data_IF_278793075910
#
_entry.id   IF_278793075910
#
_cell.length_a   1.000
_cell.length_b   1.000
_cell.length_c   1.000
_cell.angle_alpha   90.00
_cell.angle_beta   90.00
_cell.angle_gamma   90.00
#
_symmetry.space_group_name_H-M   'P 1'
#
loop_
_entity.id
_entity.type
_entity.pdbx_description
1 polymer ?
#
# COMPACT_ATOMS: atom_id res chain seq x y z
N UNK A 1 35.12 -0.59 15.74
CA UNK A 1 33.70 0.12 15.38
C UNK A 1 33.44 -0.38 13.16
N UNK A 2 33.01 -1.25 13.06
CA UNK A 2 32.67 -1.71 12.15
C UNK A 2 32.34 -0.46 10.98
N UNK A 3 33.07 -0.28 9.90
CA UNK A 3 32.57 0.98 8.53
C UNK A 3 31.75 0.17 8.71
N UNK A 4 30.19 1.04 8.55
CA UNK A 4 28.95 0.97 7.69
C UNK A 4 29.44 0.59 6.09
N UNK A 5 28.70 -0.30 5.24
CA UNK A 5 28.80 -0.38 4.24
C UNK A 5 28.33 0.87 3.05
N UNK A 6 28.69 1.97 3.54
CA UNK A 6 27.82 2.83 1.99
C UNK A 6 27.41 1.91 1.12
N UNK A 7 26.02 2.18 1.02
CA UNK A 7 25.47 1.31 -0.46
C UNK A 7 25.07 2.56 -1.55
N UNK A 8 26.32 1.59 -3.16
CA UNK A 8 25.54 3.12 -4.24
C UNK A 8 23.85 2.93 -4.65
N UNK A 9 23.73 4.35 -4.24
CA UNK A 9 22.71 4.78 -5.04
C UNK A 9 22.61 5.34 -6.83
N UNK A 10 22.14 4.42 -7.41
CA UNK A 10 22.06 6.03 -8.52
C UNK A 10 20.85 6.98 -8.77
N UNK A 11 20.90 7.48 -8.97
CA UNK A 11 19.71 8.82 -9.37
C UNK A 11 17.89 8.04 -9.80
N UNK A 12 18.09 7.38 -10.44
CA UNK A 12 16.52 6.57 -10.99
C UNK A 12 16.20 5.70 -10.13
N UNK A 13 17.48 5.24 -9.24
CA UNK A 13 17.01 4.27 -8.42
C UNK A 13 16.01 4.86 -6.97
N UNK A 14 16.40 6.32 -6.93
CA UNK A 14 15.76 6.66 -5.60
C UNK A 14 14.61 7.06 -5.86
N UNK A 15 13.24 6.89 -4.92
CA UNK A 15 11.96 7.32 -4.55
C UNK A 15 11.49 8.55 -4.89
N UNK A 16 10.30 9.12 -6.00
CA UNK A 16 10.18 10.02 -5.99
C UNK A 16 11.28 11.15 -6.90
N UNK A 17 12.27 10.24 -7.61
CA UNK A 17 13.28 10.80 -8.91
C UNK A 17 12.69 10.70 -10.16
N UNK A 18 12.21 11.69 -10.69
CA UNK A 18 11.65 11.73 -12.46
C UNK A 18 13.03 11.29 -13.13
N UNK A 19 12.89 10.78 -14.41
CA UNK A 19 14.28 11.16 -15.39
C UNK A 19 14.55 12.22 -15.56
N UNK A 20 13.36 13.36 -15.91
CA UNK A 20 13.78 14.79 -16.32
C UNK A 20 14.70 15.70 -15.33
N UNK A 21 14.66 15.05 -14.22
CA UNK A 21 15.17 15.86 -12.63
C UNK A 21 16.29 15.08 -12.73
N UNK A 22 16.75 13.74 -13.03
CA UNK A 22 17.78 12.88 -13.10
C UNK A 22 18.54 13.45 -14.13
N UNK A 23 18.10 13.96 -15.41
CA UNK A 23 18.96 14.38 -16.51
C UNK A 23 19.60 15.67 -15.56
N UNK A 24 18.61 16.51 -15.20
CA UNK A 24 19.17 17.98 -15.08
C UNK A 24 20.15 17.90 -13.64
N UNK A 25 19.96 16.72 -12.92
CA UNK A 25 20.84 16.62 -11.76
C UNK A 25 22.69 16.40 -12.63
N UNK A 26 22.61 15.70 -13.49
CA UNK A 26 23.51 15.27 -14.39
C UNK A 26 24.30 15.34 -15.19
N UNK A 27 23.45 17.21 -15.75
CA UNK A 27 24.45 18.18 -16.48
C UNK A 27 24.59 19.33 -15.15
N UNK A 28 24.55 18.96 -14.48
CA UNK A 28 25.06 19.83 -13.03
C UNK A 28 26.16 18.72 -13.01
N UNK A 29 26.86 17.74 -13.00
CA UNK A 29 27.27 16.73 -12.31
C UNK A 29 27.10 15.67 -11.51
N UNK A 30 26.26 15.87 -11.13
CA UNK A 30 25.36 15.18 -10.15
C UNK A 30 25.12 14.01 -10.90
N UNK A 31 25.50 12.66 -10.04
CA UNK A 31 25.45 11.33 -11.08
C UNK A 31 24.94 10.58 -10.32
N UNK A 32 24.83 10.75 -9.20
CA UNK A 32 24.40 9.30 -7.88
C UNK A 32 23.56 10.02 -6.55
N UNK A 33 23.29 9.49 -5.78
CA UNK A 33 23.03 9.87 -4.65
C UNK A 33 23.44 10.31 -3.17
N UNK A 34 25.26 9.85 -3.71
CA UNK A 34 25.67 10.16 -2.48
C UNK A 34 25.85 11.80 -3.13
N UNK A 35 26.64 11.65 -4.24
CA UNK A 35 26.42 13.21 -4.75
C UNK A 35 25.49 14.51 -4.08
N UNK A 36 24.23 13.83 -4.51
CA UNK A 36 23.33 14.64 -3.79
C UNK A 36 23.22 14.79 -2.41
N UNK A 37 23.52 14.05 -1.92
CA UNK A 37 23.82 14.42 -0.12
C UNK A 37 24.79 15.56 0.20
N UNK A 38 25.93 15.77 -0.59
CA UNK A 38 26.89 16.65 -0.73
C UNK A 38 26.43 18.47 -0.90
N UNK A 39 25.65 18.25 -1.36
CA UNK A 39 24.72 19.63 -1.92
C UNK A 39 24.01 20.42 -0.75
N UNK A 40 24.18 21.10 -0.26
CA UNK A 40 23.48 21.78 0.74
C UNK A 40 22.38 22.64 0.76
N UNK A 41 21.63 22.59 1.75
CA UNK A 41 19.64 23.00 1.80
C UNK A 41 19.72 24.44 1.04
N UNK A 42 20.65 25.40 1.00
CA UNK A 42 20.81 26.58 0.63
C UNK A 42 21.19 26.54 -1.07
N UNK A 43 21.65 24.97 -1.75
CA UNK A 43 21.86 25.44 -3.08
C UNK A 43 20.67 25.45 -4.11
N UNK A 44 20.64 26.28 -4.70
CA UNK A 44 19.72 26.99 -5.67
C UNK A 44 18.62 25.82 -6.33
N UNK A 45 19.22 24.32 -6.31
CA UNK A 45 18.69 23.15 -7.28
C UNK A 45 17.60 22.75 -6.45
N UNK A 46 17.91 22.83 -4.82
CA UNK A 46 16.44 22.65 -4.13
C UNK A 46 15.37 23.67 -4.14
N UNK A 47 15.67 24.99 -4.51
CA UNK A 47 14.53 25.90 -4.72
C UNK A 47 14.20 25.88 -6.24
N UNK A 48 14.85 24.89 -7.31
CA UNK A 48 14.47 24.97 -8.38
C UNK A 48 13.55 23.50 -8.88
N UNK A 49 13.92 22.32 -7.58
CA UNK A 49 13.49 21.29 -8.11
C UNK A 49 12.70 21.38 -6.48
N UNK A 50 11.15 21.15 -6.38
CA UNK A 50 10.64 21.27 -5.03
C UNK A 50 11.08 20.05 -4.50
N UNK A 51 10.82 18.69 -5.71
CA UNK A 51 10.80 17.66 -4.33
C UNK A 51 12.29 17.11 -4.19
N UNK A 52 13.42 17.74 -4.31
CA UNK A 52 14.40 17.54 -4.14
C UNK A 52 15.05 17.27 -2.60
N UNK A 53 14.01 17.58 -2.02
CA UNK A 53 14.20 17.65 -0.35
C UNK A 53 14.00 16.02 -0.37
N UNK A 54 12.60 15.73 -0.44
CA UNK A 54 11.98 14.44 -0.41
C UNK A 54 13.21 13.58 -0.86
N UNK A 55 13.25 13.27 -2.49
CA UNK A 55 14.89 12.64 -3.11
C UNK A 55 15.95 12.85 -2.12
N UNK A 56 16.55 13.60 -1.40
CA UNK A 56 17.66 13.51 -0.72
C UNK A 56 17.02 12.55 0.59
N UNK A 57 16.21 12.86 1.35
CA UNK A 57 15.62 11.69 2.31
C UNK A 57 15.71 10.44 1.67
N UNK A 58 15.44 10.30 1.00
CA UNK A 58 14.95 8.79 0.56
C UNK A 58 16.61 8.39 0.22
N UNK A 59 17.05 9.25 -0.39
CA UNK A 59 19.00 9.13 -0.84
C UNK A 59 19.71 8.64 0.27
N UNK A 60 19.40 9.48 1.43
CA UNK A 60 20.03 9.43 2.58
C UNK A 60 19.77 7.86 3.50
N UNK A 61 18.07 7.77 3.88
CA UNK A 61 17.70 6.56 4.05
C UNK A 61 18.17 5.62 2.80
N UNK A 62 19.03 5.02 2.12
CA UNK A 62 18.94 4.00 1.57
C UNK A 62 20.43 3.62 1.48
N UNK A 63 21.22 5.01 0.95
CA UNK A 63 22.87 5.14 1.59
C UNK A 63 23.24 4.29 2.86
N UNK A 64 22.37 4.82 3.74
CA UNK A 64 22.72 4.59 5.22
C UNK A 64 21.91 3.44 5.48
N UNK A 65 21.04 2.29 4.89
CA UNK A 65 20.48 1.17 5.30
C UNK A 65 19.48 1.59 6.11
N UNK A 66 19.35 2.81 6.51
CA UNK A 66 17.93 2.78 8.16
C UNK A 66 16.63 4.04 7.63
N UNK A 67 15.77 3.72 7.86
CA UNK A 67 14.71 4.48 8.22
C UNK A 67 15.62 5.68 8.68
N UNK A 68 14.74 7.31 8.24
CA UNK A 68 14.77 8.34 8.60
C UNK A 68 13.26 9.26 9.04
N UNK A 69 13.67 9.43 9.88
CA UNK A 69 12.41 10.05 10.64
C UNK A 69 13.02 11.44 10.84
N UNK A 70 11.43 12.22 10.02
CA UNK A 70 11.65 13.81 10.21
C UNK A 70 10.97 14.30 11.20
N UNK A 71 11.16 14.53 12.23
CA UNK A 71 10.75 14.82 13.34
C UNK A 71 9.42 15.85 13.67
N UNK A 72 10.04 16.89 13.19
CA UNK A 72 8.60 18.33 12.69
C UNK A 72 8.19 18.03 11.99
N UNK A 73 7.76 16.46 11.14
CA UNK A 73 6.54 16.77 10.69
C UNK A 73 5.86 15.55 11.17
N UNK A 74 3.94 16.46 11.40
CA UNK A 74 2.84 15.51 12.11
C UNK A 74 2.46 14.34 10.76
N UNK A 75 2.65 13.28 10.98
CA UNK A 75 2.26 12.33 9.87
C UNK A 75 0.66 12.24 10.14
N UNK A 76 -0.21 12.25 9.08
CA UNK A 76 -1.37 11.41 9.26
C UNK A 76 -2.14 10.31 10.32
N UNK A 77 -1.29 8.91 10.37
CA UNK A 77 -0.90 8.12 10.62
C UNK A 77 -1.07 8.43 12.67
N UNK A 78 0.26 9.70 12.91
CA UNK A 78 -0.08 10.00 14.28
C UNK A 78 -1.67 10.73 14.46
N UNK A 79 -2.28 11.24 13.78
CA UNK A 79 -3.30 11.39 14.66
C UNK A 79 -4.88 10.86 14.73
N UNK A 80 -4.55 9.24 14.22
CA UNK A 80 -4.99 8.39 14.38
C UNK A 80 -5.31 8.05 16.06
N UNK A 81 -6.43 8.13 16.98
CA UNK A 81 -6.26 7.97 18.28
C UNK A 81 -6.71 6.91 18.60
N UNK A 82 -5.50 6.28 20.23
CA UNK A 82 -5.56 4.92 20.34
C UNK A 82 -6.99 4.08 20.92
N UNK A 83 -8.29 5.36 20.95
CA UNK A 83 -9.38 4.69 20.97
C UNK A 83 -10.31 4.54 19.91
N UNK A 84 -10.11 4.43 18.84
CA UNK A 84 -10.44 3.79 17.90
C UNK A 84 -10.17 2.78 17.53
N UNK A 85 -11.33 2.43 16.32
CA UNK A 85 -11.42 0.78 16.12
C UNK A 85 -10.86 0.36 14.85
N UNK A 86 -9.44 0.02 15.19
CA UNK A 86 -8.37 0.40 13.95
C UNK A 86 -8.73 -1.30 13.53
N UNK A 87 -8.84 -1.66 12.29
CA UNK A 87 -8.67 -3.03 11.39
C UNK A 87 -8.05 -2.69 10.45
N UNK A 88 -7.11 -4.12 10.15
CA UNK A 88 -6.09 -4.00 8.94
C UNK A 88 -7.21 -4.56 8.05
N UNK A 89 -7.27 -3.81 6.68
CA UNK A 89 -8.18 -4.60 5.94
C UNK A 89 -7.62 -4.72 4.95
N UNK A 90 -8.29 -5.62 3.94
CA UNK A 90 -7.99 -6.39 2.45
C UNK A 90 -9.06 -7.09 1.37
N UNK A 91 -9.11 -6.83 0.31
CA UNK A 91 -10.17 -7.18 -0.90
C UNK A 91 -9.33 -7.98 -1.56
N UNK A 92 -9.66 -9.25 -2.09
CA UNK A 92 -9.36 -9.88 -3.29
C UNK A 92 -10.93 -9.41 -4.64
N UNK A 93 -10.49 -9.14 -5.47
CA UNK A 93 -11.45 -8.85 -6.36
C UNK A 93 -10.91 -9.13 -7.66
N UNK A 94 -11.90 -9.03 -9.22
CA UNK A 94 -11.67 -9.12 -10.09
C UNK A 94 -11.99 -7.71 -10.64
N UNK A 95 -11.42 -6.88 -11.14
CA UNK A 95 -11.75 -5.32 -11.35
C UNK A 95 -12.33 -5.05 -13.05
N UNK A 96 -11.91 -6.63 -13.81
CA UNK A 96 -12.65 -6.51 -14.96
C UNK A 96 -14.35 -6.66 -14.67
N UNK A 97 -14.24 -7.60 -14.50
CA UNK A 97 -15.67 -8.00 -13.63
C UNK A 97 -16.95 -7.24 -12.68
N UNK A 98 -16.10 -6.21 -11.83
CA UNK A 98 -16.65 -5.81 -10.92
C UNK A 98 -17.77 -4.18 -11.17
N UNK A 99 -17.55 -3.52 -12.72
CA UNK A 99 -18.50 -3.30 -13.23
C UNK A 99 -19.87 -3.90 -14.16
N UNK A 100 -19.54 -5.14 -14.04
CA UNK A 100 -20.47 -5.17 -15.38
C UNK A 100 -20.83 -7.06 -15.50
N UNK A 101 -19.91 -7.51 -14.53
CA UNK A 101 -19.89 -9.31 -14.81
C UNK A 101 -20.29 -9.48 -13.25
N UNK A 102 -20.75 -10.69 -13.27
CA UNK A 102 -21.27 -11.62 -12.65
C UNK A 102 -21.30 -11.22 -10.88
N UNK A 103 -19.73 -10.59 -10.77
CA UNK A 103 -19.36 -10.26 -9.31
C UNK A 103 -18.34 -9.45 -9.39
N UNK A 104 -17.49 -9.01 -8.65
CA UNK A 104 -16.61 -8.01 -8.37
C UNK A 104 -15.60 -8.04 -7.42
N UNK A 105 -15.94 -8.02 -6.50
CA UNK A 105 -15.74 -8.70 -4.82
C UNK A 105 -15.55 -10.20 -4.34
N UNK A 106 -15.12 -10.81 -4.12
CA UNK A 106 -14.63 -12.27 -3.83
C UNK A 106 -14.16 -12.99 -2.12
N UNK A 107 -13.80 -12.04 -2.02
CA UNK A 107 -12.95 -11.81 -0.52
C UNK A 107 -13.05 -10.74 -0.03
N UNK A 108 -13.77 -10.24 1.01
CA UNK A 108 -13.47 -8.83 2.08
C UNK A 108 -13.13 -9.44 3.33
N UNK A 109 -11.71 -9.06 3.87
CA UNK A 109 -11.03 -9.45 5.10
C UNK A 109 -10.70 -8.21 5.92
N UNK A 110 -10.64 -8.46 7.27
CA UNK A 110 -10.04 -7.63 7.92
C UNK A 110 -9.39 -8.02 9.52
N UNK A 111 -8.66 -7.54 9.93
CA UNK A 111 -7.73 -8.33 11.37
C UNK A 111 -7.47 -6.88 12.29
N UNK A 112 -7.81 -7.49 13.09
CA UNK A 112 -8.16 -6.18 14.57
C UNK A 112 -6.50 -5.99 14.94
N UNK A 113 -6.65 -4.85 16.01
CA UNK A 113 -5.11 -5.49 15.72
C UNK A 113 -4.24 -6.02 17.14
N UNK A 114 -5.67 -6.83 17.83
CA UNK A 114 -5.19 -8.22 18.41
C UNK A 114 -4.97 -9.44 17.71
N UNK A 115 -5.08 -9.36 16.37
CA UNK A 115 -5.03 -10.39 15.29
C UNK A 115 -6.25 -10.93 15.02
N UNK A 116 -7.58 -10.62 15.70
CA UNK A 116 -8.56 -11.60 15.22
C UNK A 116 -9.20 -11.33 13.89
N UNK A 117 -9.20 -11.99 13.01
CA UNK A 117 -9.34 -12.25 11.91
C UNK A 117 -10.95 -12.46 11.14
N UNK A 118 -11.55 -11.05 10.74
CA UNK A 118 -13.14 -11.56 9.78
C UNK A 118 -12.69 -11.63 8.39
N UNK A 119 -13.74 -12.61 7.75
CA UNK A 119 -13.75 -12.53 6.41
C UNK A 119 -15.23 -12.66 5.82
N UNK A 120 -15.45 -12.27 4.47
CA UNK A 120 -16.62 -12.40 3.75
C UNK A 120 -16.01 -13.19 2.65
N UNK A 121 -16.18 -14.30 2.73
CA UNK A 121 -16.18 -14.96 0.88
C UNK A 121 -17.07 -15.24 0.26
N UNK A 122 -17.06 -14.98 -1.14
CA UNK A 122 -17.97 -15.60 -2.13
C UNK A 122 -18.58 -16.77 -2.06
N UNK A 123 -19.41 -17.36 -1.97
CA UNK A 123 -19.35 -18.69 -2.29
C UNK A 123 -20.00 -18.93 -3.79
N UNK A 124 -21.12 -18.02 -3.95
CA UNK A 124 -21.64 -17.77 -5.17
C UNK A 124 -22.06 -17.13 -5.69
N UNK A 125 -21.30 -16.20 -6.98
CA UNK A 125 -21.34 -15.01 -7.79
C UNK A 125 -22.56 -14.34 -7.77
N UNK A 126 -23.93 -14.64 -7.69
CA UNK A 126 -25.09 -14.47 -7.54
C UNK A 126 -25.45 -13.82 -5.93
N UNK A 127 -24.68 -14.02 -4.64
CA UNK A 127 -24.84 -13.50 -3.49
C UNK A 127 -23.78 -12.65 -3.44
N UNK A 128 -23.23 -11.75 -4.01
CA UNK A 128 -22.37 -10.01 -3.89
C UNK A 128 -22.96 -9.46 -3.20
N UNK A 129 -24.28 -9.10 -3.64
CA UNK A 129 -25.34 -7.99 -3.03
C UNK A 129 -25.41 -8.77 -1.73
N UNK A 130 -25.19 -9.60 -1.34
CA UNK A 130 -25.86 -10.18 0.41
C UNK A 130 -23.99 -9.79 1.28
N UNK A 131 -23.01 -9.90 0.26
CA UNK A 131 -21.96 -9.66 0.98
C UNK A 131 -21.56 -8.53 1.10
N UNK A 132 -22.05 -7.72 0.17
CA UNK A 132 -21.73 -6.51 0.38
C UNK A 132 -22.58 -5.61 1.42
N UNK A 133 -23.80 -5.90 1.47
CA UNK A 133 -24.69 -5.32 2.52
C UNK A 133 -24.01 -5.81 4.16
N UNK A 134 -23.55 -7.16 4.06
CA UNK A 134 -22.57 -7.65 5.50
C UNK A 134 -21.87 -6.71 5.81
N UNK A 135 -21.18 -6.44 5.02
CA UNK A 135 -19.94 -5.59 4.58
C UNK A 135 -20.74 -4.28 5.02
N UNK A 136 -20.96 -3.94 4.47
CA UNK A 136 -21.74 -2.20 4.77
C UNK A 136 -22.40 -2.20 6.01
N UNK A 137 -22.81 -2.91 6.48
CA UNK A 137 -23.97 -2.66 7.65
C UNK A 137 -22.87 -2.78 8.72
N UNK A 138 -21.67 -3.90 8.88
CA UNK A 138 -20.38 -3.75 9.98
C UNK A 138 -19.62 -2.55 9.76
N UNK A 139 -19.73 -2.15 8.74
CA UNK A 139 -18.77 -0.49 8.65
C UNK A 139 -19.87 0.44 9.40
N UNK A 140 -21.01 0.79 9.13
CA UNK A 140 -21.72 1.49 10.21
C UNK A 140 -21.99 1.55 11.40
N UNK A 141 -22.23 0.06 11.72
CA UNK A 141 -22.25 -0.80 13.31
C UNK A 141 -21.11 -0.42 14.16
N UNK A 142 -20.28 -0.80 13.81
CA UNK A 142 -18.57 -0.62 14.26
C UNK A 142 -18.03 0.96 14.04
N UNK A 143 -18.18 1.19 12.68
CA UNK A 143 -17.82 2.57 12.61
C UNK A 143 -16.46 2.56 12.34
N UNK A 144 -15.00 1.95 11.90
CA UNK A 144 -14.07 1.56 11.91
C UNK A 144 -13.47 2.70 11.15
N UNK A 145 -11.76 2.28 11.48
CA UNK A 145 -10.79 2.59 10.58
C UNK A 145 -10.23 1.48 9.74
N UNK A 146 -10.56 1.66 8.63
CA UNK A 146 -9.98 0.23 7.75
C UNK A 146 -8.70 0.74 7.42
N UNK A 147 -7.68 0.64 7.79
CA UNK A 147 -5.90 0.76 7.70
C UNK A 147 -5.65 -0.51 6.38
N UNK A 148 -5.32 0.12 4.83
CA UNK A 148 -5.01 -0.29 3.47
C UNK A 148 -4.19 0.08 2.85
N UNK A 149 -3.46 -0.70 2.01
CA UNK A 149 -2.60 -0.48 1.21
C UNK A 149 -2.74 -0.10 -0.13
N UNK A 150 -2.87 1.27 -0.39
CA UNK A 150 -2.89 1.65 -1.83
C UNK A 150 -4.40 1.51 -2.39
N UNK A 151 -5.40 1.42 -1.34
CA UNK A 151 -6.53 1.29 -1.09
C UNK A 151 -7.20 2.48 -2.16
N UNK A 152 -6.67 3.87 -2.18
CA UNK A 152 -7.45 4.60 -3.02
C UNK A 152 -7.24 4.42 -4.28
N UNK A 153 -6.09 3.36 -5.02
CA UNK A 153 -5.73 2.90 -6.20
C UNK A 153 -6.53 1.33 -6.57
N UNK A 154 -6.80 0.70 -5.52
CA UNK A 154 -7.17 -0.53 -5.77
C UNK A 154 -8.48 -0.76 -5.05
N UNK A 155 -8.69 -0.90 -3.24
CA UNK A 155 -10.29 -1.41 -3.57
C UNK A 155 -11.08 -0.23 -3.06
N UNK A 156 -11.15 1.24 -2.92
CA UNK A 156 -11.88 2.07 -3.17
C UNK A 156 -12.63 1.76 -4.72
N UNK A 157 -11.82 1.45 -5.69
CA UNK A 157 -12.26 1.67 -7.06
C UNK A 157 -12.79 0.22 -7.23
N UNK A 158 -12.61 -0.89 -6.74
CA UNK A 158 -13.16 -2.38 -7.31
C UNK A 158 -14.41 -2.38 -6.06
N UNK A 159 -14.04 -1.93 -5.18
CA UNK A 159 -15.58 -2.08 -4.08
C UNK A 159 -16.27 -0.81 -4.72
N UNK A 160 -15.79 0.25 -4.83
CA UNK A 160 -16.43 1.23 -5.37
C UNK A 160 -17.66 0.86 -6.62
N UNK A 161 -16.93 0.03 -7.53
CA UNK A 161 -17.17 -0.29 -8.85
C UNK A 161 -18.37 -1.53 -8.50
N UNK A 162 -18.49 -2.10 -7.89
CA UNK A 162 -19.21 -3.41 -7.36
C UNK A 162 -20.86 -2.69 -6.23
N UNK A 163 -20.17 -2.12 -5.44
CA UNK A 163 -21.10 -1.00 -5.06
C UNK A 163 -21.97 -0.53 -5.70
N UNK A 164 -21.20 0.48 -6.88
CA UNK A 164 -22.10 1.28 -7.66
C UNK A 164 -23.30 0.00 -8.63
N UNK A 165 -22.47 -0.79 -8.78
CA UNK A 165 -23.29 -2.07 -9.97
C UNK A 165 -24.80 -2.15 -8.99
N UNK A 166 -24.40 -2.96 -7.75
CA UNK A 166 -25.50 -3.06 -6.98
C UNK A 166 -26.30 -1.68 -6.26
N UNK A 167 -26.21 -0.31 -6.94
CA UNK A 167 -26.84 0.75 -6.25
C UNK A 167 -26.73 0.72 -4.83
N UNK A 168 -25.85 0.44 -4.08
CA UNK A 168 -25.55 0.80 -2.65
C UNK A 168 -24.54 1.98 -2.26
N UNK A 169 -25.14 2.74 -1.69
CA UNK A 169 -24.50 3.41 -1.05
C UNK A 169 -22.64 3.50 -0.36
N UNK A 170 -21.52 3.58 -1.03
CA UNK A 170 -20.24 3.59 -0.67
C UNK A 170 -19.79 5.19 0.20
N UNK A 171 -19.91 5.52 0.12
CA UNK A 171 -19.11 7.32 0.99
C UNK A 171 -18.71 6.64 2.04
N UNK A 172 -19.99 5.88 3.30
CA UNK A 172 -19.40 5.91 4.48
C UNK A 172 -18.03 4.83 4.63
N UNK A 173 -17.97 3.66 3.83
CA UNK A 173 -16.99 3.06 3.78
C UNK A 173 -15.63 3.45 3.07
N UNK A 174 -16.03 4.70 1.66
CA UNK A 174 -14.73 5.28 1.31
C UNK A 174 -13.86 5.96 2.33
N UNK A 175 -14.78 6.43 3.20
CA UNK A 175 -14.72 7.80 4.68
C UNK A 175 -14.18 6.71 5.80
N UNK A 176 -14.14 5.52 5.80
CA UNK A 176 -13.80 3.99 7.35
C UNK A 176 -12.33 4.55 6.68
N UNK A 177 -11.93 4.23 5.28
CA UNK A 177 -10.44 3.54 4.46
C UNK A 177 -9.16 4.72 4.91
N UNK A 178 -8.44 4.08 5.72
CA UNK A 178 -7.08 5.27 5.67
C UNK A 178 -5.90 4.47 4.56
N UNK A 179 -5.65 5.16 4.06
CA UNK A 179 -4.10 4.37 2.77
C UNK A 179 -3.17 4.67 3.23
N UNK A 180 -2.60 4.04 4.18
CA UNK A 180 -1.43 3.75 4.51
C UNK A 180 -0.21 4.29 3.38
N UNK A 181 -0.31 3.97 2.30
CA UNK A 181 0.70 4.04 0.97
C UNK A 181 0.56 5.28 0.57
N UNK A 182 -0.53 6.16 0.67
CA UNK A 182 -0.52 7.45 -0.09
C UNK A 182 -0.64 8.55 1.30
N UNK A 183 -0.86 7.98 2.76
CA UNK A 183 -1.02 9.26 3.90
C UNK A 183 0.71 8.75 4.67
N UNK A 184 1.40 7.56 4.50
CA UNK A 184 2.82 7.68 5.19
C UNK A 184 3.92 7.41 4.24
N UNK A 185 3.30 6.11 3.71
CA UNK A 185 4.94 5.19 3.20
C UNK A 185 5.34 6.09 1.51
N UNK A 186 4.50 6.81 1.09
CA UNK A 186 4.95 7.87 -0.14
C UNK A 186 3.75 8.76 -0.63
N UNK A 187 3.55 9.75 0.56
CA UNK A 187 2.55 10.82 0.64
C UNK A 187 3.45 12.57 -0.77
N UNK A 188 4.51 12.00 -1.42
CA UNK A 188 5.14 12.79 -2.16
C UNK A 188 4.38 14.47 -1.58
N UNK A 189 5.03 14.31 -0.98
CA UNK A 189 4.58 15.80 -0.04
C UNK A 189 5.49 16.38 1.04
N UNK A 190 6.36 17.47 1.18
CA UNK A 190 7.95 17.60 1.69
C UNK A 190 7.42 17.77 3.24
N UNK A 191 5.33 18.22 3.31
CA UNK A 191 5.27 18.91 4.38
C UNK A 191 4.54 17.39 5.40
N UNK A 192 4.75 16.35 4.47
CA UNK A 192 3.76 15.32 5.46
C UNK A 192 4.26 13.93 5.16
N UNK A 193 5.75 13.56 4.27
CA UNK A 193 6.16 12.28 4.49
C UNK A 193 7.42 12.52 5.89
N UNK A 194 7.04 11.97 6.54
CA UNK A 194 7.84 12.00 7.98
C UNK A 194 8.94 10.88 7.81
N UNK A 195 8.46 9.54 6.94
CA UNK A 195 9.45 8.42 7.01
C UNK A 195 10.12 7.85 5.64
N UNK A 196 11.05 7.99 5.86
CA UNK A 196 12.10 7.17 4.40
C UNK A 196 12.18 6.04 4.53
N UNK A 197 11.90 5.19 3.90
CA UNK A 197 12.45 3.83 4.27
C UNK A 197 13.65 3.52 3.15
N UNK A 198 14.74 2.46 3.56
CA UNK A 198 15.96 2.14 2.47
C UNK A 198 15.28 1.51 1.89
N UNK A 199 14.61 1.56 0.79
CA UNK A 199 13.96 0.91 -0.30
C UNK A 199 14.40 1.48 -2.06
N UNK A 200 14.84 0.91 -2.34
CA UNK A 200 14.98 2.04 -3.76
C UNK A 200 14.12 0.80 -4.62
N UNK A 201 13.25 2.37 -5.18
CA UNK A 201 12.37 2.23 -6.36
C UNK A 201 12.83 1.47 -7.76
N UNK A 202 11.67 0.05 -7.95
CA UNK A 202 11.94 -0.41 -9.37
C UNK A 202 10.94 -0.45 -9.93
N UNK A 203 10.76 -0.33 -11.55
CA UNK A 203 10.07 0.49 -12.05
C UNK A 203 9.40 1.44 -12.08
N UNK A 204 7.72 1.45 -12.31
CA UNK A 204 7.18 2.73 -11.94
C UNK A 204 6.41 2.96 -10.37
N UNK A 205 6.41 1.92 -9.71
CA UNK A 205 5.80 1.74 -7.90
C UNK A 205 7.28 1.54 -7.10
N UNK A 206 7.49 2.83 -6.68
CA UNK A 206 8.77 3.00 -5.77
C UNK A 206 8.42 2.52 -4.47
N UNK A 207 7.43 1.86 -3.94
CA UNK A 207 7.66 1.12 -2.27
C UNK A 207 5.81 0.32 -2.46
N UNK A 208 6.27 -0.88 -2.76
CA UNK A 208 4.96 -1.83 -3.20
C UNK A 208 5.01 -2.44 -1.56
N UNK A 209 3.90 -3.00 -1.45
CA UNK A 209 3.59 -3.67 0.10
C UNK A 209 4.87 -4.89 0.28
N UNK A 210 5.02 -5.42 -0.47
CA UNK A 210 5.94 -6.73 -0.13
C UNK A 210 7.42 -6.00 0.48
N UNK A 211 7.49 -5.18 -0.46
CA UNK A 211 9.32 -4.49 -0.12
C UNK A 211 9.38 -3.64 1.50
N UNK A 212 8.02 -2.83 1.39
CA UNK A 212 7.75 -2.30 2.33
C UNK A 212 7.93 -3.41 3.88
N UNK A 213 7.06 -3.77 3.99
CA UNK A 213 6.83 -5.27 4.63
C UNK A 213 7.92 -6.05 5.17
N UNK A 214 8.81 -5.99 4.33
CA UNK A 214 10.16 -6.90 4.45
C UNK A 214 11.11 -6.26 4.90
N UNK A 215 11.11 -4.63 4.66
CA UNK A 215 11.84 -3.78 5.23
C UNK A 215 11.84 -3.88 6.33
N UNK A 216 10.61 -3.79 7.23
CA UNK A 216 10.04 -3.24 8.39
C UNK A 216 9.93 -4.47 9.29
N UNK A 217 10.72 -5.80 8.63
CA UNK A 217 11.11 -6.80 9.47
C UNK A 217 10.09 -8.28 9.36
N UNK A 218 8.96 -8.08 8.43
CA UNK A 218 8.05 -8.86 7.88
C UNK A 218 8.66 -10.44 7.31
N UNK A 219 8.51 -11.39 8.07
CA UNK A 219 9.21 -12.51 7.01
C UNK A 219 8.32 -13.19 6.03
N UNK A 220 8.48 -13.48 5.19
CA UNK A 220 8.09 -14.14 4.02
C UNK A 220 6.96 -15.18 4.47
N UNK A 221 5.82 -15.34 4.50
CA UNK A 221 5.13 -16.57 4.80
C UNK A 221 5.03 -17.59 3.76
N UNK A 222 5.08 -18.93 4.27
CA UNK A 222 5.05 -19.79 2.84
C UNK A 222 4.14 -20.09 2.22
N UNK A 223 3.22 -19.00 2.18
CA UNK A 223 1.95 -19.21 1.26
C UNK A 223 1.68 -19.46 0.34
N UNK A 224 1.26 -20.32 -0.36
CA UNK A 224 1.16 -20.84 -2.23
C UNK A 224 0.73 -19.86 -2.85
N UNK A 225 0.00 -18.41 -2.59
CA UNK A 225 -0.84 -17.15 -2.86
C UNK A 225 -0.31 -16.45 -2.26
N UNK A 226 1.48 -16.11 -2.75
CA UNK A 226 1.88 -14.97 -2.35
C UNK A 226 1.42 -13.48 -2.94
N UNK A 227 0.46 -13.38 -3.73
CA UNK A 227 0.31 -12.74 -5.24
C UNK A 227 -1.03 -12.12 -5.52
N UNK A 228 -1.70 -11.21 -5.14
CA UNK A 228 -3.19 -11.00 -5.15
C UNK A 228 -3.65 -10.93 -6.86
N UNK A 229 -2.73 -10.90 -7.56
CA UNK A 229 -2.71 -10.96 -9.22
C UNK A 229 -3.18 -12.57 -9.43
N UNK A 230 -3.05 -13.02 -8.70
CA UNK A 230 -3.00 -14.97 -9.06
C UNK A 230 -4.80 -14.92 -8.14
N UNK A 231 -4.87 -14.10 -7.56
CA UNK A 231 -6.70 -14.41 -6.53
C UNK A 231 -7.63 -15.20 -7.50
N UNK A 232 -8.14 -13.52 -8.80
CA UNK A 232 -9.51 -14.31 -9.64
C UNK A 232 -9.07 -15.05 -10.31
N UNK A 233 -7.81 -15.92 -10.93
CA UNK A 233 -7.45 -17.34 -11.31
C UNK A 233 -7.60 -18.17 -10.69
N UNK A 234 -7.40 -17.75 -9.28
CA UNK A 234 -7.85 -19.44 -8.20
C UNK A 234 -9.13 -19.49 -7.96
N UNK A 235 -10.28 -17.56 -7.71
CA UNK A 235 -11.19 -18.15 -7.33
C UNK A 235 -12.17 -18.68 -8.92
N UNK A 236 -11.95 -18.11 -9.73
CA UNK A 236 -12.82 -18.32 -10.86
C UNK A 236 -12.04 -20.74 -11.10
N UNK A 237 -11.40 -21.01 -10.69
CA UNK A 237 -11.06 -22.41 -10.59
C UNK A 237 -11.93 -23.19 -9.61
N UNK A 238 -12.44 -22.25 -8.57
CA UNK A 238 -13.12 -22.41 -7.79
C UNK A 238 -14.62 -22.85 -8.10
N UNK A 239 -14.99 -21.85 -9.02
CA UNK A 239 -16.14 -22.01 -9.36
C UNK A 239 -16.56 -23.29 -9.94
N UNK A 240 -15.31 -23.58 -10.81
CA UNK A 240 -15.62 -24.47 -12.26
C UNK A 240 -15.42 -25.97 -11.51
N UNK A 241 -14.94 -25.65 -10.23
CA UNK A 241 -14.60 -27.30 -9.81
C UNK A 241 -15.89 -28.00 -8.78
N UNK A 242 -17.18 -26.93 -8.74
CA UNK A 242 -18.52 -27.18 -7.67
C UNK A 242 -18.09 -27.03 -6.89
N UNK A 243 -17.27 -26.47 -6.29
CA UNK A 243 -17.26 -26.00 -4.78
C UNK A 243 -16.35 -27.16 -4.19
N UNK A 244 -15.88 -28.31 -4.60
CA UNK A 244 -15.61 -29.64 -4.28
C UNK A 244 -13.78 -29.41 -4.15
N UNK A 245 -13.53 -29.13 -3.13
CA UNK A 245 -12.36 -29.01 -1.63
C UNK A 245 -11.33 -28.58 -2.65
N UNK A 246 -11.24 -27.73 -3.40
CA UNK A 246 -10.16 -26.65 -3.44
C UNK A 246 -10.48 -26.18 -1.29
N UNK A 247 -9.67 -27.06 -1.01
CA UNK A 247 -8.94 -26.03 0.30
C UNK A 247 -8.42 -25.08 -1.17
N UNK A 248 -9.29 -24.22 -0.62
CA UNK A 248 -8.98 -22.56 -0.80
C UNK A 248 -8.00 -22.66 0.63
N UNK A 249 -6.80 -22.62 0.45
CA UNK A 249 -6.02 -23.57 1.83
C UNK A 249 -5.79 -22.33 2.59
N UNK A 250 -6.30 -22.49 3.42
CA UNK A 250 -7.37 -20.97 4.09
C UNK A 250 -6.04 -19.29 3.91
N UNK A 251 -7.08 -19.19 3.75
CA UNK A 251 -6.81 -17.84 2.54
C UNK A 251 -6.04 -16.85 3.87
N UNK A 252 -4.77 -17.31 4.34
CA UNK A 252 -3.75 -16.81 5.00
C UNK A 252 -3.06 -15.58 4.55
N UNK A 253 -4.00 -14.61 3.26
CA UNK A 253 -3.57 -13.68 2.72
C UNK A 253 -3.31 -12.46 4.03
N UNK A 254 -4.55 -12.64 5.44
CA UNK A 254 -4.42 -11.74 6.64
C UNK A 254 -2.18 -12.00 6.88
N UNK A 255 -1.69 -13.40 6.67
CA UNK A 255 -0.61 -13.28 7.40
C UNK A 255 0.18 -12.50 6.34
N UNK A 256 -0.34 -12.08 5.64
CA UNK A 256 1.14 -10.58 4.88
C UNK A 256 0.42 -9.43 5.54
N UNK A 257 -0.47 -9.43 6.81
CA UNK A 257 -0.44 -8.15 7.48
C UNK A 257 0.56 -8.52 9.05
N UNK A 258 1.55 -7.91 9.43
CA UNK A 258 2.03 -8.22 10.76
C UNK A 258 0.95 -8.01 12.04
#
# INVERSE_FOLDING_TARGET
MLKQKKIHCELEEIPSMEKRIATALRNQGINSGEQLLELSLDDPLFKKFYPLRLIANYAKAIIYNKIVTIEDIISPFDTIKEKEEIYFFDTEHDSTLAKTGPYGVFLIGWMSMDGERNYLFLENPEDELELLKKFSDWVKRENPILIAYSSDTAEVKALGASFSRHKLPFSHIRESMFDIYSNVIFTQSVKRQKYFLPIKKLGSNPLGLKKVSECLGYQPSTLEISHGMNAPRVYERYLREGHKKVYIAQMHLMDKLP
#
